data_IF_688136502797
#
_entry.id   IF_688136502797
#
_cell.length_a   1.000
_cell.length_b   1.000
_cell.length_c   1.000
_cell.angle_alpha   90.00
_cell.angle_beta   90.00
_cell.angle_gamma   90.00
#
_symmetry.space_group_name_H-M   'P 1'
#
loop_
_entity.id
_entity.type
_entity.pdbx_description
1 polymer ?
#
# COMPACT_ATOMS: atom_id res chain seq x y z
N UNK A 1 2.27 -27.79 10.53
CA UNK A 1 1.01 -26.76 10.25
C UNK A 1 0.66 -26.06 9.36
N UNK A 2 1.81 -25.70 8.79
CA UNK A 2 2.01 -25.04 7.72
C UNK A 2 1.45 -25.22 6.24
N UNK A 3 1.80 -26.51 5.72
CA UNK A 3 1.44 -27.70 4.50
C UNK A 3 -0.25 -27.36 4.70
N UNK A 4 -1.44 -27.70 5.79
CA UNK A 4 -2.01 -27.81 5.72
C UNK A 4 -3.48 -26.52 5.32
N UNK A 5 -2.21 -24.95 6.16
CA UNK A 5 -3.33 -23.87 5.44
C UNK A 5 -2.77 -23.54 3.98
N UNK A 6 -1.56 -24.11 3.80
CA UNK A 6 -1.48 -23.62 2.41
C UNK A 6 -2.20 -24.66 0.85
N UNK A 7 -2.69 -25.78 1.41
CA UNK A 7 -3.38 -26.92 0.78
C UNK A 7 -4.53 -26.27 0.72
N UNK A 8 -5.31 -25.12 1.76
CA UNK A 8 -6.35 -24.68 2.22
C UNK A 8 -6.67 -23.16 0.97
N UNK A 9 -5.53 -22.75 0.82
CA UNK A 9 -5.85 -21.17 -0.03
C UNK A 9 -5.32 -21.91 -1.77
N UNK A 10 -4.27 -23.19 -1.84
CA UNK A 10 -4.48 -23.33 -2.93
C UNK A 10 -5.48 -24.18 -3.71
N UNK A 11 -6.42 -24.71 -2.59
CA UNK A 11 -7.54 -25.21 -2.97
C UNK A 11 -8.52 -24.24 -3.36
N UNK A 12 -8.75 -23.30 -2.46
CA UNK A 12 -9.97 -22.12 -2.60
C UNK A 12 -9.68 -21.20 -4.14
N UNK A 13 -8.27 -21.31 -4.57
CA UNK A 13 -8.05 -20.70 -5.49
C UNK A 13 -8.03 -21.08 -6.94
N UNK A 14 -7.79 -22.67 -6.51
CA UNK A 14 -8.11 -23.50 -8.08
C UNK A 14 -9.80 -23.93 -7.45
N UNK A 15 -11.19 -24.50 -6.85
CA UNK A 15 -12.15 -24.36 -6.92
C UNK A 15 -12.79 -22.96 -7.45
N UNK A 16 -12.28 -21.83 -6.80
CA UNK A 16 -13.01 -20.63 -7.57
C UNK A 16 -12.57 -20.48 -8.98
N UNK A 17 -11.39 -20.95 -9.11
CA UNK A 17 -11.14 -20.85 -10.88
C UNK A 17 -11.92 -21.98 -11.63
N UNK A 18 -12.33 -22.90 -10.98
CA UNK A 18 -13.33 -23.53 -11.87
C UNK A 18 -14.63 -23.68 -11.73
N UNK A 19 -15.12 -22.98 -10.52
CA UNK A 19 -16.76 -22.20 -10.64
C UNK A 19 -16.36 -21.14 -11.64
N UNK A 20 -16.00 -20.46 -11.87
CA UNK A 20 -15.51 -19.60 -12.94
C UNK A 20 -15.19 -19.97 -14.03
N UNK A 21 -14.76 -20.84 -14.39
CA UNK A 21 -14.62 -21.35 -16.12
C UNK A 21 -15.67 -21.84 -16.25
N UNK A 22 -16.18 -22.48 -15.74
CA UNK A 22 -18.20 -22.80 -15.79
C UNK A 22 -18.94 -21.83 -16.07
N UNK A 23 -19.04 -20.72 -15.48
CA UNK A 23 -19.29 -19.86 -15.46
C UNK A 23 -20.22 -19.12 -17.30
N UNK A 24 -18.53 -19.15 -17.62
CA UNK A 24 -17.98 -18.29 -19.04
C UNK A 24 -18.52 -18.89 -19.82
N UNK A 25 -18.79 -19.99 -20.15
CA UNK A 25 -19.16 -20.96 -20.82
C UNK A 25 -20.89 -21.12 -21.19
N UNK A 26 -21.56 -19.82 -20.07
CA UNK A 26 -23.08 -20.54 -20.31
C UNK A 26 -24.20 -19.05 -20.52
N UNK A 27 -22.99 -18.10 -21.17
CA UNK A 27 -23.31 -16.36 -21.41
C UNK A 27 -23.35 -16.00 -22.63
N UNK A 28 -24.55 -16.64 -23.26
CA UNK A 28 -24.60 -16.43 -24.63
C UNK A 28 -26.13 -15.47 -24.87
N UNK A 29 -25.84 -14.36 -24.41
CA UNK A 29 -26.52 -13.07 -24.25
C UNK A 29 -26.18 -11.91 -24.07
N UNK A 30 -26.86 -10.77 -25.23
CA UNK A 30 -25.88 -9.90 -24.59
C UNK A 30 -26.34 -8.65 -23.41
N UNK A 31 -25.57 -8.30 -22.74
CA UNK A 31 -25.06 -7.26 -21.82
C UNK A 31 -23.59 -7.17 -21.14
N UNK A 32 -23.46 -5.22 -21.94
CA UNK A 32 -21.99 -5.37 -22.44
C UNK A 32 -21.17 -4.59 -20.78
N UNK A 33 -21.38 -5.32 -20.40
CA UNK A 33 -20.54 -5.52 -18.74
C UNK A 33 -19.08 -6.18 -18.70
N UNK A 34 -18.31 -5.80 -19.10
CA UNK A 34 -16.98 -6.88 -19.57
C UNK A 34 -16.70 -6.97 -17.65
N UNK A 35 -17.02 -8.16 -17.13
CA UNK A 35 -16.10 -8.19 -15.89
C UNK A 35 -14.79 -8.99 -16.34
N UNK A 36 -13.81 -8.68 -15.73
CA UNK A 36 -12.60 -9.45 -15.76
C UNK A 36 -11.95 -10.33 -14.74
N UNK A 37 -11.59 -11.31 -14.53
CA UNK A 37 -10.99 -11.97 -13.11
C UNK A 37 -9.72 -12.36 -13.49
N UNK A 38 -8.65 -12.35 -12.88
CA UNK A 38 -7.35 -12.87 -12.80
C UNK A 38 -6.80 -13.37 -12.01
N UNK A 39 -6.48 -14.14 -11.61
CA UNK A 39 -5.58 -15.19 -9.97
C UNK A 39 -4.76 -15.57 -10.16
N UNK A 40 -3.29 -15.45 -9.09
CA UNK A 40 -1.80 -15.76 -9.76
C UNK A 40 -1.48 -15.87 -8.25
N UNK A 41 -0.65 -17.32 -7.89
CA UNK A 41 0.28 -16.88 -7.05
C UNK A 41 1.02 -16.50 -7.45
N UNK A 42 2.22 -15.91 -6.24
CA UNK A 42 3.07 -15.32 -6.28
C UNK A 42 3.78 -15.53 -5.22
N UNK A 43 5.41 -15.27 -5.33
CA UNK A 43 6.57 -15.67 -4.21
C UNK A 43 7.41 -14.02 -3.98
N UNK A 44 7.38 -13.93 -3.05
CA UNK A 44 8.66 -13.02 -2.85
C UNK A 44 9.43 -12.87 -1.25
N UNK A 45 10.49 -12.45 -1.40
CA UNK A 45 11.27 -12.43 -0.50
C UNK A 45 11.96 -10.73 -0.24
N UNK A 46 11.85 -10.72 1.37
CA UNK A 46 11.72 -9.14 1.80
C UNK A 46 13.04 -9.37 2.97
N UNK A 47 13.64 -8.71 4.21
CA UNK A 47 14.63 -9.46 4.79
C UNK A 47 13.37 -9.57 6.00
N UNK A 48 12.53 -8.80 6.04
CA UNK A 48 11.64 -9.16 7.22
C UNK A 48 10.43 -10.17 6.96
N UNK A 49 10.21 -10.96 6.02
CA UNK A 49 9.42 -11.94 5.94
C UNK A 49 10.19 -12.99 5.18
N UNK A 50 11.43 -13.28 4.52
CA UNK A 50 12.00 -13.89 4.19
C UNK A 50 11.21 -14.04 3.23
N UNK A 51 10.98 -15.73 3.22
CA UNK A 51 10.31 -16.41 1.78
C UNK A 51 8.66 -16.07 1.84
N UNK A 52 8.01 -15.54 0.92
CA UNK A 52 7.05 -15.03 1.50
C UNK A 52 6.02 -15.79 0.11
N UNK A 53 4.92 -16.85 0.12
CA UNK A 53 4.08 -16.89 -0.83
C UNK A 53 2.28 -16.26 -0.85
N UNK A 54 2.32 -16.08 -1.76
CA UNK A 54 0.92 -15.22 -1.74
C UNK A 54 0.16 -15.16 -2.95
N UNK A 55 -1.24 -15.64 -2.71
CA UNK A 55 -1.91 -15.78 -3.50
C UNK A 55 -2.59 -13.93 -3.78
N UNK A 56 -2.31 -13.29 -5.44
CA UNK A 56 -3.27 -12.44 -5.78
C UNK A 56 -4.65 -12.63 -6.51
N UNK A 57 -5.77 -12.13 -6.20
CA UNK A 57 -7.21 -12.22 -7.07
C UNK A 57 -7.21 -10.70 -7.17
N UNK A 58 -7.79 -10.30 -8.77
CA UNK A 58 -7.86 -9.12 -9.15
C UNK A 58 -9.50 -9.46 -9.96
N UNK A 59 -10.52 -8.43 -9.52
CA UNK A 59 -11.37 -8.40 -10.49
C UNK A 59 -11.71 -6.95 -10.54
N UNK A 60 -12.04 -6.88 -12.15
CA UNK A 60 -12.11 -5.64 -12.68
C UNK A 60 -13.62 -5.43 -13.33
N UNK A 61 -14.45 -4.79 -13.32
CA UNK A 61 -15.54 -4.72 -13.94
C UNK A 61 -16.17 -2.74 -14.35
N UNK A 62 -17.01 -2.65 -15.09
CA UNK A 62 -17.39 -1.49 -15.43
C UNK A 62 -18.97 -1.38 -15.32
N UNK A 63 -19.29 -0.13 -14.51
CA UNK A 63 -20.77 0.11 -14.47
C UNK A 63 -21.90 0.64 -15.17
N UNK A 64 -20.51 1.01 -16.48
CA UNK A 64 -21.15 2.04 -17.86
C UNK A 64 -20.06 2.16 -18.88
N UNK A 65 -20.32 1.81 -19.73
CA UNK A 65 -18.75 2.65 -20.59
C UNK A 65 -18.44 3.77 -20.88
N UNK A 66 -19.20 4.54 -20.53
CA UNK A 66 -18.51 6.16 -20.16
C UNK A 66 -17.73 5.92 -18.77
N UNK A 67 -17.47 5.09 -17.53
CA UNK A 67 -17.32 5.46 -16.39
C UNK A 67 -15.49 4.53 -16.48
N UNK A 68 -14.92 4.83 -15.58
CA UNK A 68 -13.40 4.10 -15.62
C UNK A 68 -13.68 2.98 -15.10
N UNK A 69 -12.73 1.76 -15.21
CA UNK A 69 -13.40 0.49 -14.80
C UNK A 69 -12.92 0.64 -13.40
N UNK A 70 -13.79 0.09 -12.63
CA UNK A 70 -13.49 -0.52 -11.12
C UNK A 70 -12.63 -1.35 -10.71
N UNK A 71 -12.38 -1.80 -9.65
CA UNK A 71 -11.59 -2.76 -9.84
C UNK A 71 -11.39 -2.77 -7.53
N UNK A 72 -11.08 -4.63 -7.35
CA UNK A 72 -10.92 -5.18 -6.41
C UNK A 72 -10.05 -6.20 -5.77
N UNK A 73 -9.34 -6.18 -5.49
CA UNK A 73 -8.27 -7.01 -5.21
C UNK A 73 -8.12 -7.89 -3.88
N UNK A 74 -7.60 -8.89 -4.08
CA UNK A 74 -7.19 -9.54 -2.93
C UNK A 74 -5.75 -10.18 -2.80
N UNK A 75 -4.83 -9.80 -1.68
CA UNK A 75 -4.00 -10.17 -1.74
C UNK A 75 -3.60 -10.98 -0.03
N UNK A 76 -3.08 -12.27 -0.39
CA UNK A 76 -3.06 -12.76 0.83
C UNK A 76 -1.75 -13.88 1.08
N UNK A 77 -1.04 -13.21 1.77
CA UNK A 77 0.36 -13.85 2.15
C UNK A 77 0.55 -14.38 3.94
N UNK A 78 1.46 -15.87 3.47
CA UNK A 78 1.71 -16.54 4.71
C UNK A 78 3.29 -16.27 4.12
N UNK A 79 4.09 -16.38 5.81
CA UNK A 79 6.00 -16.01 5.45
C UNK A 79 5.99 -17.17 5.93
N UNK A 80 7.75 -17.37 5.83
CA UNK A 80 8.06 -17.67 6.46
C UNK A 80 8.70 -17.67 7.71
N UNK A 81 8.59 -16.17 8.46
CA UNK A 81 8.30 -15.91 9.73
C UNK A 81 7.03 -15.53 10.15
N UNK A 82 6.19 -16.75 10.01
CA UNK A 82 4.94 -16.80 10.21
C UNK A 82 4.08 -15.67 10.57
N UNK A 83 4.13 -14.71 9.62
CA UNK A 83 3.42 -13.44 9.44
C UNK A 83 2.26 -13.98 8.14
N UNK A 84 1.19 -13.24 8.41
CA UNK A 84 -0.67 -13.36 7.72
C UNK A 84 -0.76 -12.16 7.61
N UNK A 85 -0.98 -11.82 6.29
CA UNK A 85 -1.58 -10.50 5.73
C UNK A 85 -2.47 -10.11 4.61
N UNK A 86 -3.65 -10.74 4.32
CA UNK A 86 -4.55 -10.63 3.77
C UNK A 86 -4.70 -8.56 3.97
N UNK A 87 -4.80 -8.26 2.47
CA UNK A 87 -5.18 -7.40 1.82
C UNK A 87 -6.14 -7.32 1.11
N UNK A 88 -7.41 -6.26 0.95
CA UNK A 88 -8.12 -6.54 0.59
C UNK A 88 -8.64 -5.06 -0.17
N UNK A 89 -7.88 -4.27 -0.82
CA UNK A 89 -8.21 -3.12 -1.34
C UNK A 89 -9.36 -2.91 -2.60
N UNK A 90 -10.01 -1.56 -2.83
CA UNK A 90 -11.18 -2.04 -3.94
C UNK A 90 -10.88 -0.51 -4.48
N UNK A 91 -11.43 -0.17 -5.32
CA UNK A 91 -11.99 1.22 -6.39
C UNK A 91 -12.98 1.26 -7.05
N UNK A 92 -14.09 1.83 -6.40
CA UNK A 92 -15.50 1.56 -7.74
C UNK A 92 -15.63 2.80 -7.57
N UNK A 93 -16.06 3.04 -9.31
CA UNK A 93 -16.93 4.18 -9.57
C UNK A 93 -18.41 3.83 -10.25
N UNK A 94 -18.89 4.58 -9.58
CA UNK A 94 -20.47 4.66 -10.12
C UNK A 94 -20.80 4.85 -11.79
N UNK A 95 -22.20 4.51 -12.21
CA UNK A 95 -22.16 5.07 -13.61
C UNK A 95 -22.43 7.05 -14.01
N UNK A 96 -21.45 6.90 -15.25
CA UNK A 96 -20.85 8.24 -15.17
C UNK A 96 -20.03 8.99 -13.83
N UNK A 97 -19.75 8.59 -13.26
CA UNK A 97 -18.32 8.34 -12.50
C UNK A 97 -18.73 9.39 -11.21
N UNK A 98 -19.95 9.98 -10.84
CA UNK A 98 -21.02 10.62 -10.24
C UNK A 98 -19.79 10.60 -9.08
N UNK A 99 -19.56 8.88 -8.82
CA UNK A 99 -19.47 8.80 -7.48
C UNK A 99 -17.69 7.95 -7.10
N UNK A 100 -16.79 8.12 -6.28
CA UNK A 100 -15.83 7.23 -6.63
C UNK A 100 -15.44 6.79 -5.16
N UNK A 101 -15.40 5.54 -4.65
CA UNK A 101 -15.44 4.78 -3.38
C UNK A 101 -14.35 3.81 -3.71
N UNK A 102 -13.50 4.40 -2.62
CA UNK A 102 -11.77 3.92 -2.64
C UNK A 102 -11.68 2.95 -1.36
N UNK A 103 -11.63 1.86 -0.82
CA UNK A 103 -11.58 1.46 0.45
C UNK A 103 -10.56 0.02 0.43
N UNK A 104 -9.95 -0.19 1.89
CA UNK A 104 -9.54 -0.93 2.13
C UNK A 104 -9.60 -1.73 3.16
N UNK A 105 -9.64 -3.50 3.37
CA UNK A 105 -9.60 -4.09 4.66
C UNK A 105 -8.53 -4.45 5.12
N UNK A 106 -7.43 -4.24 6.06
CA UNK A 106 -6.41 -5.25 6.14
C UNK A 106 -6.59 -6.33 7.32
N UNK A 107 -5.78 -7.38 7.48
CA UNK A 107 -5.84 -7.88 8.82
C UNK A 107 -4.39 -8.18 8.83
N UNK A 108 -3.79 -8.29 9.97
CA UNK A 108 -2.31 -8.70 10.51
C UNK A 108 -2.31 -9.43 11.45
N UNK A 109 -1.42 -10.70 11.08
CA UNK A 109 -0.76 -10.83 12.21
C UNK A 109 0.87 -10.89 11.57
N UNK A 110 1.81 -10.16 12.34
CA UNK A 110 2.79 -9.79 12.01
C UNK A 110 3.98 -8.73 12.87
N UNK A 111 5.30 -10.05 12.99
CA UNK A 111 6.42 -9.38 13.70
C UNK A 111 6.77 -8.88 12.85
N UNK A 112 7.05 -7.21 13.43
CA UNK A 112 7.27 -6.43 12.48
C UNK A 112 8.69 -5.48 13.47
N UNK A 113 9.97 -5.56 12.62
CA UNK A 113 10.74 -4.86 13.31
C UNK A 113 10.40 -3.28 13.82
N UNK A 114 10.93 -3.13 14.90
CA UNK A 114 11.00 -2.14 15.79
C UNK A 114 12.93 -1.54 15.73
N UNK A 115 12.91 -0.40 15.25
CA UNK A 115 14.28 0.55 15.39
C UNK A 115 14.18 1.53 16.02
N UNK A 116 13.36 2.29 16.87
CA UNK A 116 13.21 3.19 17.18
C UNK A 116 12.36 4.91 16.67
N UNK A 117 12.70 5.76 17.10
CA UNK A 117 11.44 6.57 16.04
C UNK A 117 13.02 7.77 15.95
N UNK A 118 12.21 8.73 15.01
CA UNK A 118 13.33 9.15 14.10
C UNK A 118 14.36 9.12 12.67
N UNK A 119 14.93 9.68 12.75
CA UNK A 119 16.26 9.37 11.49
C UNK A 119 17.49 8.74 11.41
N UNK A 120 18.35 8.73 12.88
CA UNK A 120 19.10 8.62 13.38
C UNK A 120 19.31 7.30 14.03
N UNK A 121 18.16 6.18 13.88
CA UNK A 121 17.93 5.53 14.17
C UNK A 121 18.47 3.78 13.83
N UNK A 122 19.29 3.36 14.12
CA UNK A 122 19.91 1.92 13.76
C UNK A 122 19.39 0.61 13.50
N UNK A 123 20.21 0.43 12.60
CA UNK A 123 19.54 -1.03 11.82
C UNK A 123 19.70 -2.21 12.75
N UNK A 124 20.82 -2.19 13.24
CA UNK A 124 21.21 -2.68 14.55
C UNK A 124 20.71 -3.43 15.46
N UNK A 125 20.36 -2.46 16.03
CA UNK A 125 19.36 -2.37 17.56
C UNK A 125 17.82 -2.14 17.05
N UNK A 126 17.86 -3.05 15.98
CA UNK A 126 15.95 -3.29 15.69
C UNK A 126 15.73 -4.18 17.00
N UNK A 127 14.43 -4.61 17.12
CA UNK A 127 13.96 -6.08 18.44
C UNK A 127 12.59 -5.91 16.77
N UNK A 128 11.85 -7.23 17.46
CA UNK A 128 10.84 -7.64 17.18
C UNK A 128 9.58 -7.35 18.10
N UNK A 129 9.17 -6.42 16.91
CA UNK A 129 7.25 -6.31 17.70
C UNK A 129 6.67 -7.24 17.00
N UNK A 130 5.34 -7.86 17.70
CA UNK A 130 4.42 -8.88 17.10
C UNK A 130 3.25 -8.42 17.57
N UNK A 131 2.41 -8.03 16.59
CA UNK A 131 0.79 -7.71 16.60
C UNK A 131 0.01 -8.38 15.81
N UNK A 132 -1.33 -7.93 16.27
CA UNK A 132 -2.93 -8.71 15.24
C UNK A 132 -3.28 -7.71 15.29
N UNK A 133 -3.75 -6.91 13.84
CA UNK A 133 -4.41 -5.67 13.82
C UNK A 133 -5.85 -6.01 12.91
N UNK A 134 -7.08 -5.36 13.29
CA UNK A 134 -7.58 -5.62 12.05
C UNK A 134 -7.55 -3.74 11.76
N UNK A 135 -7.80 -3.41 10.32
CA UNK A 135 -8.01 -2.21 9.95
C UNK A 135 -9.30 -2.03 8.59
N UNK A 136 -9.71 -1.15 8.68
CA UNK A 136 -10.53 -0.57 7.39
C UNK A 136 -10.77 1.10 6.91
N UNK A 137 -10.59 1.28 5.88
CA UNK A 137 -10.46 2.93 5.35
C UNK A 137 -11.33 2.41 4.17
N UNK A 138 -12.26 3.67 4.21
CA UNK A 138 -13.26 3.83 2.90
C UNK A 138 -13.41 5.51 2.83
N UNK A 139 -13.45 5.88 1.78
CA UNK A 139 -13.73 6.96 1.22
C UNK A 139 -14.72 7.06 -0.22
N UNK A 140 -15.69 8.17 0.47
CA UNK A 140 -16.99 8.18 -0.60
C UNK A 140 -16.55 9.59 -1.20
N UNK A 141 -16.53 10.06 -2.48
CA UNK A 141 -16.01 10.90 -3.02
C UNK A 141 -17.10 11.27 -3.49
N UNK A 142 -17.51 12.29 -4.02
CA UNK A 142 -18.08 13.02 -5.13
C UNK A 142 -17.23 13.68 -6.42
N UNK A 143 -17.46 13.15 -7.86
CA UNK A 143 -17.06 14.05 -8.55
C UNK A 143 -17.95 15.33 -8.43
N UNK A 144 -16.74 16.46 -8.75
CA UNK A 144 -17.11 17.82 -8.72
C UNK A 144 -16.87 18.51 -9.98
N UNK A 145 -15.88 18.48 -10.28
CA UNK A 145 -15.67 18.95 -11.68
C UNK A 145 -14.67 18.33 -12.45
N UNK A 146 -14.91 17.49 -13.79
CA UNK A 146 -14.08 16.95 -14.44
C UNK A 146 -13.33 15.53 -13.66
N UNK A 147 -11.98 15.94 -13.45
CA UNK A 147 -11.34 14.74 -12.67
C UNK A 147 -11.34 14.97 -11.30
N UNK A 148 -11.83 15.88 -10.85
CA UNK A 148 -11.91 16.37 -9.15
C UNK A 148 -12.81 15.72 -8.26
N UNK A 149 -12.35 14.76 -6.96
CA UNK A 149 -13.34 14.36 -6.36
C UNK A 149 -13.34 15.16 -4.94
N UNK A 150 -14.60 15.11 -4.03
CA UNK A 150 -14.53 15.85 -2.69
C UNK A 150 -15.37 15.05 -1.94
N UNK A 151 -15.01 14.55 -1.10
CA UNK A 151 -16.06 13.89 -0.18
C UNK A 151 -15.15 13.75 1.40
N UNK A 152 -15.35 12.39 1.82
CA UNK A 152 -14.92 12.09 3.37
C UNK A 152 -14.56 10.85 3.01
N UNK A 153 -13.61 10.60 4.55
CA UNK A 153 -12.95 9.04 4.63
C UNK A 153 -13.23 8.96 6.16
N UNK A 154 -13.17 7.78 5.85
CA UNK A 154 -13.51 7.01 7.51
C UNK A 154 -12.56 5.84 7.77
N UNK A 155 -11.90 5.76 9.08
CA UNK A 155 -10.85 5.15 9.26
C UNK A 155 -10.83 4.42 10.33
N UNK A 156 -10.49 3.31 10.87
CA UNK A 156 -10.38 2.51 12.25
C UNK A 156 -9.97 1.09 12.19
N UNK A 157 -9.09 1.46 13.58
CA UNK A 157 -8.24 -0.06 13.45
C UNK A 157 -8.42 -0.58 14.52
N UNK A 158 -7.95 -1.72 15.26
CA UNK A 158 -8.49 -2.71 16.06
C UNK A 158 -6.68 -3.25 16.12
N UNK A 159 -5.78 -2.82 17.10
CA UNK A 159 -4.73 -3.37 17.55
C UNK A 159 -4.27 -3.88 19.01
N UNK A 160 -3.51 -5.54 18.82
CA UNK A 160 -3.51 -5.89 19.74
C UNK A 160 -2.10 -6.86 19.33
N UNK A 161 -0.71 -6.06 20.57
CA UNK A 161 0.60 -6.67 21.02
C UNK A 161 0.17 -7.63 21.21
N UNK A 162 0.95 -8.87 20.98
CA UNK A 162 1.30 -10.12 20.98
C UNK A 162 2.44 -10.38 21.83
N UNK A 163 3.89 -9.43 21.93
CA UNK A 163 4.83 -9.01 22.34
C UNK A 163 5.31 -7.75 22.13
N UNK A 164 5.85 -7.25 23.38
CA UNK A 164 6.34 -6.15 22.98
C UNK A 164 8.34 -6.37 23.23
N UNK A 165 8.65 -5.51 22.02
CA UNK A 165 10.37 -5.67 22.03
C UNK A 165 11.14 -5.57 23.21
N UNK A 166 11.49 -6.41 24.17
CA UNK A 166 12.32 -6.11 25.13
C UNK A 166 13.65 -5.24 24.59
N UNK A 167 13.86 -3.69 24.55
CA UNK A 167 14.69 -3.15 24.62
C UNK A 167 15.19 -2.75 25.69
N UNK A 168 16.31 -2.77 26.27
CA UNK A 168 17.07 -1.84 27.07
C UNK A 168 17.48 -0.31 26.35
N UNK A 169 16.68 0.19 25.34
CA UNK A 169 16.83 1.44 24.97
C UNK A 169 15.50 1.91 24.66
N UNK A 170 14.26 1.24 25.10
CA UNK A 170 13.14 2.22 25.56
C UNK A 170 13.01 2.58 27.04
N UNK A 171 13.45 3.57 26.90
CA UNK A 171 13.30 4.37 28.35
C UNK A 171 11.96 4.70 28.96
N UNK A 172 11.17 5.02 27.28
CA UNK A 172 9.54 4.79 27.99
C UNK A 172 8.81 4.09 26.55
N UNK A 173 7.51 3.61 27.19
CA UNK A 173 6.80 2.67 26.65
C UNK A 173 6.17 3.45 25.67
N UNK A 174 6.38 3.20 24.27
CA UNK A 174 5.74 3.75 22.95
C UNK A 174 4.11 3.87 23.61
N UNK A 175 3.33 4.70 23.07
CA UNK A 175 1.86 5.03 23.40
C UNK A 175 1.37 3.69 22.26
N UNK A 176 0.45 3.43 22.68
CA UNK A 176 -0.30 2.32 21.95
C UNK A 176 0.45 1.28 21.58
N UNK A 177 1.76 0.87 22.37
CA UNK A 177 2.28 -0.69 22.13
C UNK A 177 1.60 -1.86 22.66
N UNK A 178 1.43 -1.90 23.47
CA UNK A 178 0.78 -2.53 23.90
C UNK A 178 -1.07 -2.86 23.36
N UNK A 179 -1.18 -2.02 22.66
CA UNK A 179 -3.05 -2.09 21.95
C UNK A 179 -3.14 -0.94 22.00
N UNK A 180 -4.44 -0.79 20.62
CA UNK A 180 -5.24 0.43 20.59
C UNK A 180 -6.16 0.34 19.68
N UNK A 181 -7.00 0.94 20.02
CA UNK A 181 -7.98 0.78 18.62
C UNK A 181 -8.56 2.24 18.74
N UNK A 182 -9.27 2.93 17.33
CA UNK A 182 -9.26 3.63 16.88
C UNK A 182 -10.28 3.91 15.86
N UNK A 183 -11.13 5.35 15.77
CA UNK A 183 -11.85 5.56 14.90
C UNK A 183 -11.74 7.01 14.49
N UNK A 184 -11.60 7.39 13.11
CA UNK A 184 -11.54 8.47 12.37
C UNK A 184 -12.55 8.85 11.14
N UNK A 185 -12.77 10.14 11.11
CA UNK A 185 -13.24 10.59 9.95
C UNK A 185 -12.32 12.23 9.09
N UNK A 186 -12.66 12.43 8.19
CA UNK A 186 -12.31 13.72 8.10
C UNK A 186 -12.17 13.91 6.32
N UNK A 187 -12.35 14.96 5.33
CA UNK A 187 -12.30 15.59 4.33
C UNK A 187 -11.46 14.53 3.12
N UNK A 188 -11.86 14.54 1.87
CA UNK A 188 -10.74 13.76 0.90
C UNK A 188 -11.06 14.79 0.07
N UNK A 189 -10.04 14.93 -0.60
CA UNK A 189 -9.98 15.27 -1.78
C UNK A 189 -9.02 14.73 -2.69
N UNK A 190 -9.75 13.87 -4.06
CA UNK A 190 -8.85 13.78 -5.21
C UNK A 190 -8.85 14.24 -6.58
N UNK A 191 -7.74 14.56 -6.92
CA UNK A 191 -7.56 14.48 -8.62
C UNK A 191 -7.28 13.44 -9.32
N UNK A 192 -7.83 12.97 -10.32
CA UNK A 192 -6.80 11.69 -10.78
C UNK A 192 -7.65 11.76 -12.65
N UNK A 193 -6.69 12.15 -13.21
CA UNK A 193 -6.35 12.30 -14.94
C UNK A 193 -5.60 10.92 -15.31
N UNK A 194 -5.68 10.06 -14.59
CA UNK A 194 -4.36 8.89 -15.51
C UNK A 194 -5.45 8.32 -16.18
N UNK A 195 -4.31 7.78 -17.32
CA UNK A 195 -4.78 7.18 -18.38
C UNK A 195 -5.26 5.72 -17.99
N UNK A 196 -4.50 5.10 -17.13
CA UNK A 196 -4.91 3.14 -16.71
C UNK A 196 -4.54 3.58 -14.68
N UNK A 197 -5.45 2.88 -13.90
CA UNK A 197 -4.68 2.87 -12.64
C UNK A 197 -3.82 2.51 -12.17
N UNK A 198 -3.57 1.28 -12.84
CA UNK A 198 -2.59 -0.10 -12.25
C UNK A 198 -1.49 0.35 -12.83
N UNK A 199 -0.91 0.76 -14.23
CA UNK A 199 -0.10 1.18 -15.30
C UNK A 199 -0.01 2.34 -15.84
N UNK A 200 0.04 3.48 -15.12
CA UNK A 200 0.08 4.37 -15.55
C UNK A 200 1.00 4.83 -16.59
N UNK A 201 0.92 5.49 -17.91
CA UNK A 201 1.82 6.38 -18.99
C UNK A 201 1.33 7.35 -18.76
N UNK A 202 0.12 8.16 -19.11
CA UNK A 202 0.07 9.31 -19.10
C UNK A 202 -0.84 10.04 -17.86
N UNK A 203 -0.81 11.50 -17.53
CA UNK A 203 -1.64 12.15 -16.72
C UNK A 203 -1.08 12.10 -15.37
N UNK A 204 -1.99 12.70 -13.93
CA UNK A 204 -1.56 13.01 -12.79
C UNK A 204 -2.83 12.26 -12.00
N UNK A 205 -2.11 12.13 -10.57
CA UNK A 205 -2.81 11.89 -9.22
C UNK A 205 -2.30 12.77 -8.05
N UNK A 206 -3.66 13.41 -7.66
CA UNK A 206 -3.17 14.05 -6.42
C UNK A 206 -4.29 13.54 -5.62
N UNK A 207 -3.93 13.09 -4.06
CA UNK A 207 -4.84 12.32 -3.01
C UNK A 207 -4.30 13.68 -1.83
N UNK A 208 -5.54 14.46 -1.22
CA UNK A 208 -4.99 15.00 -0.02
C UNK A 208 -6.13 14.84 0.85
N UNK A 209 -5.64 13.85 2.48
CA UNK A 209 -6.89 13.77 3.43
C UNK A 209 -6.36 14.10 4.60
N UNK A 210 -7.35 14.55 5.55
CA UNK A 210 -7.10 15.26 6.83
C UNK A 210 -8.21 14.50 7.45
N UNK A 211 -7.80 13.60 8.58
CA UNK A 211 -8.50 13.13 9.58
C UNK A 211 -8.64 13.13 11.26
N UNK A 212 -9.45 13.36 11.88
CA UNK A 212 -9.49 13.31 13.03
C UNK A 212 -9.71 12.30 13.75
N UNK A 213 -9.34 11.33 14.47
CA UNK A 213 -9.38 10.65 15.19
C UNK A 213 -9.60 10.25 16.80
N UNK A 214 -10.50 9.54 17.04
CA UNK A 214 -11.04 8.84 18.37
C UNK A 214 -9.94 7.61 18.67
N UNK A 215 -9.05 7.69 20.20
CA UNK A 215 -8.06 6.78 20.43
C UNK A 215 -8.10 6.15 21.49
N UNK A 216 -8.84 4.57 21.99
CA UNK A 216 -8.79 4.37 23.04
C UNK A 216 -7.09 3.68 23.00
N UNK A 217 -6.88 3.85 24.41
CA UNK A 217 -5.26 2.82 24.77
C UNK A 217 -5.82 1.96 26.27
N UNK A 218 -5.79 0.73 25.88
CA UNK A 218 -6.32 -0.25 27.25
C UNK A 218 -5.16 0.25 28.46
N UNK A 219 -4.22 0.45 28.27
CA UNK A 219 -3.27 1.13 29.31
C UNK A 219 -3.41 2.40 30.35
N UNK A 220 -4.14 3.55 29.54
CA UNK A 220 -4.37 4.39 29.85
C UNK A 220 -6.03 4.80 30.35
N UNK A 221 -6.79 3.62 30.58
CA UNK A 221 -7.86 3.55 31.65
C UNK A 221 -9.48 3.87 30.31
N UNK A 222 -10.61 4.32 30.83
CA UNK A 222 -11.44 4.80 29.85
C UNK A 222 -11.34 6.17 29.62
N UNK A 223 -11.08 6.41 28.92
CA UNK A 223 -10.75 7.91 28.15
C UNK A 223 -10.56 7.36 26.57
N UNK A 224 -10.82 8.39 25.77
CA UNK A 224 -10.47 8.86 24.43
C UNK A 224 -9.70 9.69 24.27
N UNK A 225 -8.54 9.26 23.53
CA UNK A 225 -7.53 10.83 23.01
C UNK A 225 -7.57 11.22 21.85
N UNK A 226 -7.50 12.16 21.52
CA UNK A 226 -7.39 12.53 20.15
C UNK A 226 -6.05 12.24 19.42
N UNK A 227 -6.12 12.69 18.18
CA UNK A 227 -5.28 12.78 16.90
C UNK A 227 -5.71 12.93 15.50
N UNK A 228 -4.99 13.83 14.80
CA UNK A 228 -5.03 14.42 13.72
C UNK A 228 -3.94 13.84 12.55
N UNK A 229 -4.20 13.40 11.48
CA UNK A 229 -3.85 13.22 10.34
C UNK A 229 -3.85 13.87 9.23
N UNK A 230 -2.64 14.24 8.19
CA UNK A 230 -2.56 14.86 7.11
C UNK A 230 -1.84 14.01 6.42
N UNK A 231 -2.39 13.48 4.98
CA UNK A 231 -1.76 12.79 4.40
C UNK A 231 -1.97 13.75 2.76
N UNK A 232 -0.81 13.54 1.85
CA UNK A 232 -0.84 13.87 0.67
C UNK A 232 0.01 13.09 -0.15
N UNK A 233 -0.50 12.51 -1.36
CA UNK A 233 0.12 12.34 -2.18
C UNK A 233 -0.34 12.24 -3.38
N UNK A 234 0.61 12.50 -4.66
CA UNK A 234 0.98 13.91 -5.54
C UNK A 234 1.73 12.10 -6.67
N UNK A 235 0.86 12.49 -7.98
CA UNK A 235 1.91 11.47 -8.66
C UNK A 235 1.72 11.77 -10.04
N UNK A 236 3.10 12.00 -10.66
CA UNK A 236 2.91 12.23 -12.50
C UNK A 236 3.61 11.34 -12.94
N UNK A 237 2.98 11.92 -14.48
CA UNK A 237 3.74 10.17 -15.26
C UNK A 237 3.75 11.22 -16.52
N UNK A 238 4.72 11.15 -17.53
CA UNK A 238 5.02 11.45 -18.54
C UNK A 238 5.51 10.65 -19.79
N UNK A 239 5.17 10.14 -20.86
CA UNK A 239 5.03 9.91 -21.81
C UNK A 239 5.89 10.72 -23.11
N UNK A 240 7.41 10.03 -23.00
CA UNK A 240 8.61 11.03 -22.86
C UNK A 240 9.15 10.74 -24.69
N UNK A 241 8.83 9.44 -24.43
CA UNK A 241 8.96 8.78 -25.97
C UNK A 241 7.54 7.75 -26.40
N UNK A 242 7.93 6.97 -27.70
CA UNK A 242 6.93 5.88 -27.71
C UNK A 242 7.49 4.42 -26.73
N UNK A 243 7.01 4.03 -26.12
CA UNK A 243 7.60 3.14 -24.94
C UNK A 243 8.40 3.30 -23.96
N UNK A 244 8.67 4.32 -23.29
CA UNK A 244 9.03 5.18 -22.38
C UNK A 244 8.27 6.24 -21.61
N UNK A 245 7.89 5.95 -20.82
CA UNK A 245 7.35 6.76 -19.39
C UNK A 245 8.58 7.04 -18.18
N UNK A 246 8.51 8.18 -18.25
CA UNK A 246 8.82 8.81 -16.87
C UNK A 246 7.77 9.06 -15.93
N UNK A 247 8.28 8.70 -14.76
CA UNK A 247 7.12 8.64 -13.66
C UNK A 247 7.88 9.07 -12.32
N UNK A 248 7.01 10.30 -11.54
CA UNK A 248 7.32 10.27 -10.27
C UNK A 248 6.46 10.55 -8.79
N UNK A 249 6.71 10.52 -7.58
CA UNK A 249 5.34 10.43 -6.34
C UNK A 249 6.07 11.37 -5.27
N UNK A 250 5.10 11.87 -4.92
CA UNK A 250 5.68 12.91 -3.65
C UNK A 250 4.47 12.30 -3.04
N UNK A 251 5.20 11.64 -1.77
CA UNK A 251 3.94 11.78 -0.83
C UNK A 251 4.76 12.10 0.65
N UNK A 252 3.57 13.11 1.41
CA UNK A 252 4.25 13.65 2.67
C UNK A 252 3.00 13.57 3.48
N UNK A 253 3.60 13.02 5.03
CA UNK A 253 1.92 12.97 5.76
C UNK A 253 2.80 13.49 7.16
N UNK A 254 1.81 13.83 7.84
CA UNK A 254 2.03 14.35 9.27
C UNK A 254 0.77 14.17 10.39
N UNK A 255 1.37 14.37 12.13
CA UNK A 255 0.56 13.66 12.51
C UNK A 255 1.23 14.65 14.07
N UNK A 256 -0.35 14.63 14.47
CA UNK A 256 -0.34 15.67 15.65
C UNK A 256 -1.26 15.01 17.03
N UNK A 257 -1.04 15.22 17.87
CA UNK A 257 -1.91 14.75 19.49
C UNK A 257 -1.55 12.89 19.91
N UNK A 258 -2.17 12.55 20.24
CA UNK A 258 -2.01 11.31 20.79
C UNK A 258 -2.16 10.18 19.71
N UNK A 259 -1.23 10.33 19.03
CA UNK A 259 -0.86 9.17 17.74
C UNK A 259 -0.57 8.00 18.20
N UNK A 260 -1.03 6.73 18.22
CA UNK A 260 -0.13 5.69 18.25
C UNK A 260 1.17 5.30 17.87
N UNK A 261 1.82 4.55 18.35
CA UNK A 261 3.31 4.11 17.72
C UNK A 261 3.20 4.22 16.26
N UNK A 262 1.94 3.05 16.01
CA UNK A 262 1.95 2.38 14.80
C UNK A 262 1.16 2.76 13.76
N UNK A 263 0.84 3.89 14.32
CA UNK A 263 -0.16 5.37 13.66
C UNK A 263 0.74 6.38 12.75
N UNK A 264 1.73 6.20 13.32
CA UNK A 264 3.04 7.58 13.15
C UNK A 264 3.48 7.15 11.40
N UNK A 265 3.30 8.52 10.68
CA UNK A 265 4.20 8.04 9.26
C UNK A 265 5.64 6.99 9.51
N UNK A 266 5.48 6.43 8.40
CA UNK A 266 6.78 5.54 8.48
C UNK A 266 7.35 5.80 6.87
N UNK A 267 8.49 5.81 6.54
CA UNK A 267 8.94 5.60 5.52
C UNK A 267 9.79 4.20 5.35
N UNK A 268 9.86 3.16 4.13
CA UNK A 268 10.30 2.19 3.74
C UNK A 268 9.05 0.86 3.13
N UNK A 269 9.70 -0.02 2.56
CA UNK A 269 8.85 -0.88 2.29
C UNK A 269 8.43 -1.09 0.68
N UNK A 270 7.91 -1.89 0.10
CA UNK A 270 7.70 -2.04 -1.16
C UNK A 270 7.40 -1.29 -2.03
N UNK A 271 6.44 -0.45 -1.49
CA UNK A 271 5.31 0.45 -2.33
C UNK A 271 5.64 1.97 -2.19
N UNK A 272 6.81 1.94 -1.15
CA UNK A 272 7.34 3.63 -1.09
C UNK A 272 8.60 3.60 -0.60
N UNK A 273 9.60 3.92 -1.05
CA UNK A 273 11.10 3.99 -0.38
C UNK A 273 11.56 2.49 -0.51
N UNK A 274 11.61 2.02 -1.72
CA UNK A 274 12.46 0.09 -1.84
C UNK A 274 13.58 -0.08 -1.44
N UNK A 275 13.82 -0.99 -1.05
CA UNK A 275 14.94 -1.20 -0.56
C UNK A 275 15.33 -0.95 1.34
N UNK A 276 14.72 -0.27 1.50
CA UNK A 276 14.37 -0.14 3.42
C UNK A 276 13.10 -1.07 3.64
N UNK A 277 13.05 -1.75 4.55
CA UNK A 277 12.42 -2.34 5.32
C UNK A 277 10.74 -1.27 6.00
N UNK A 278 9.58 -2.32 5.99
CA UNK A 278 8.61 -1.06 6.00
C UNK A 278 8.84 -0.74 7.36
N UNK A 279 8.46 0.87 7.47
CA UNK A 279 8.50 1.43 8.89
C UNK A 279 10.40 1.61 9.09
N UNK A 280 10.89 1.56 8.07
CA UNK A 280 12.33 1.55 8.93
C UNK A 280 12.93 2.75 9.69
N UNK A 281 12.43 3.77 9.28
CA UNK A 281 12.43 5.21 10.20
C UNK A 281 10.73 5.85 10.76
N UNK A 282 10.62 6.22 11.34
CA UNK A 282 9.19 6.46 11.93
C UNK A 282 9.47 7.83 12.64
N UNK A 283 8.44 8.44 12.46
CA UNK A 283 8.17 10.03 13.43
C UNK A 283 6.70 10.57 13.20
N UNK A 284 6.23 11.61 13.38
CA UNK A 284 5.47 12.34 13.57
C UNK A 284 4.87 12.81 11.93
N UNK A 285 6.09 13.35 11.03
CA UNK A 285 5.98 13.90 10.08
C UNK A 285 7.14 13.06 9.13
N UNK A 286 6.82 13.20 7.67
CA UNK A 286 7.22 12.29 6.56
C UNK A 286 7.07 12.64 5.31
N UNK A 287 8.58 12.46 4.98
CA UNK A 287 7.92 12.77 2.71
C UNK A 287 8.94 12.33 2.32
N UNK A 288 8.41 11.97 1.42
CA UNK A 288 9.38 10.74 0.01
C UNK A 288 9.18 11.16 -0.95
N UNK A 289 10.27 11.14 -1.93
CA UNK A 289 10.20 11.30 -3.49
C UNK A 289 10.65 10.14 -4.07
N UNK A 290 9.75 9.73 -5.15
CA UNK A 290 10.45 8.55 -5.83
C UNK A 290 10.46 8.79 -7.27
N UNK A 291 10.85 8.62 -8.07
CA UNK A 291 11.07 8.20 -9.35
C UNK A 291 11.29 7.22 -10.08
N UNK A 292 10.57 7.01 -11.15
CA UNK A 292 10.85 5.91 -12.12
C UNK A 292 11.09 5.82 -13.68
N UNK A 293 11.85 5.89 -14.38
CA UNK A 293 12.48 5.35 -16.29
C UNK A 293 11.72 3.97 -16.34
N UNK A 294 10.50 4.11 -16.85
CA UNK A 294 9.57 3.09 -17.49
C UNK A 294 10.00 2.32 -18.91
N UNK A 295 10.86 1.36 -18.73
CA UNK A 295 10.69 1.63 -20.73
C UNK A 295 9.98 -0.35 -21.18
N UNK A 296 9.49 -0.14 -22.10
CA UNK A 296 9.21 -1.03 -23.05
C UNK A 296 10.62 -1.81 -23.75
N UNK A 297 10.59 -2.82 -23.16
CA UNK A 297 11.68 -3.50 -24.50
C UNK A 297 11.49 -4.65 -25.60
N UNK A 298 10.88 -5.59 -25.37
CA UNK A 298 10.29 -6.13 -26.14
C UNK A 298 9.19 -7.53 -25.97
N UNK A 299 8.25 -7.27 -26.49
CA UNK A 299 7.23 -8.40 -26.71
C UNK A 299 6.86 -7.89 -25.20
N UNK A 300 6.48 -8.63 -24.38
CA UNK A 300 5.90 -8.12 -23.07
C UNK A 300 6.77 -7.89 -21.79
N UNK A 301 8.05 -8.20 -22.21
CA UNK A 301 8.66 -7.59 -21.34
C UNK A 301 9.39 -6.07 -21.67
N UNK A 302 9.27 -5.07 -20.04
CA UNK A 302 9.84 -4.21 -19.85
C UNK A 302 10.85 -3.89 -18.70
N UNK A 303 11.85 -2.76 -18.63
CA UNK A 303 12.66 -2.75 -17.79
C UNK A 303 12.45 -1.37 -16.93
N UNK A 304 13.02 -1.30 -15.58
CA UNK A 304 12.78 0.02 -14.88
C UNK A 304 14.01 0.30 -14.06
N UNK A 305 14.51 1.35 -13.78
CA UNK A 305 14.98 2.00 -12.83
C UNK A 305 14.68 3.25 -12.10
N UNK A 306 14.89 2.92 -11.38
CA UNK A 306 14.63 3.90 -10.35
C UNK A 306 15.42 4.76 -9.13
N UNK A 307 14.59 5.75 -8.19
CA UNK A 307 15.71 6.30 -7.39
C UNK A 307 14.55 6.64 -6.29
N UNK A 308 15.07 6.69 -5.17
CA UNK A 308 13.98 7.59 -4.08
C UNK A 308 14.67 8.25 -3.08
N UNK A 309 14.10 8.97 -2.16
CA UNK A 309 14.89 9.74 -0.92
C UNK A 309 13.94 10.33 -0.07
N UNK A 310 13.95 10.07 0.90
CA UNK A 310 12.74 10.58 2.36
C UNK A 310 13.53 10.68 3.84
N UNK A 311 13.23 11.20 4.11
CA UNK A 311 13.12 11.23 6.17
C UNK A 311 11.54 11.56 6.74
N UNK A 312 12.24 11.22 7.87
CA UNK A 312 10.61 11.78 9.12
C UNK A 312 11.53 12.53 9.75
N UNK A 313 10.46 13.21 10.51
CA UNK A 313 10.89 14.22 11.92
C UNK A 313 10.04 14.28 13.01
N UNK A 314 10.46 14.90 13.95
CA UNK A 314 9.48 15.12 15.30
C UNK A 314 8.57 16.12 15.13
N UNK A 315 9.24 17.54 14.25
CA UNK A 315 8.17 19.05 13.75
C UNK A 315 8.28 19.25 12.40
N UNK A 316 7.24 19.91 12.20
CA UNK A 316 7.08 20.22 10.58
C UNK A 316 8.32 21.26 10.67
N UNK A 317 8.72 21.90 11.40
CA UNK A 317 9.52 22.76 11.09
C UNK A 317 11.19 22.36 11.17
N UNK A 318 11.13 20.80 11.13
CA UNK A 318 12.27 20.37 11.04
C UNK A 318 13.43 20.76 9.74
N UNK A 319 14.46 20.74 9.15
CA UNK A 319 14.93 20.90 8.37
C UNK A 319 14.56 19.92 7.15
N UNK A 320 14.48 20.22 6.00
CA UNK A 320 13.87 19.01 5.22
C UNK A 320 14.90 18.24 4.50
N UNK A 321 15.92 19.08 4.54
CA UNK A 321 16.92 17.99 3.40
C UNK A 321 17.73 17.52 3.94
N UNK A 322 17.86 17.90 5.93
CA UNK A 322 18.89 16.90 6.89
C UNK A 322 18.52 15.46 6.98
N UNK A 323 19.74 14.94 6.99
CA UNK A 323 19.53 13.10 7.32
C UNK A 323 18.43 12.91 6.25
N UNK A 324 18.89 13.15 5.15
CA UNK A 324 17.44 12.10 3.87
C UNK A 324 18.66 10.60 3.67
N UNK A 325 17.38 9.82 3.26
CA UNK A 325 17.81 8.32 3.29
C UNK A 325 17.85 8.31 1.89
N UNK A 326 18.89 7.88 0.93
CA UNK A 326 18.55 7.29 -0.40
C UNK A 326 18.56 5.74 -0.91
N UNK A 327 17.87 5.40 -1.80
CA UNK A 327 17.71 4.35 -2.35
C UNK A 327 17.77 4.23 -3.99
N UNK A 328 18.02 3.39 -3.99
CA UNK A 328 17.97 3.28 -5.78
C UNK A 328 18.10 1.65 -6.13
N UNK A 329 17.48 1.26 -7.87
CA UNK A 329 16.97 0.21 -8.28
C UNK A 329 16.68 -0.02 -9.54
N UNK A 330 16.74 -1.86 -9.80
CA UNK A 330 16.06 -1.53 -11.00
C UNK A 330 15.12 -2.88 -10.86
N UNK A 331 14.51 -2.71 -12.02
CA UNK A 331 13.44 -4.14 -12.41
C UNK A 331 12.90 -4.30 -13.29
N UNK A 332 12.36 -5.54 -13.49
CA UNK A 332 11.98 -6.09 -14.91
C UNK A 332 10.31 -5.91 -14.47
N UNK A 333 9.30 -5.75 -16.15
CA UNK A 333 7.99 -5.78 -16.17
C UNK A 333 7.75 -6.79 -17.12
N UNK A 334 7.14 -7.56 -16.64
CA UNK A 334 6.02 -8.69 -17.28
C UNK A 334 4.59 -8.45 -17.78
N UNK A 335 4.02 -8.25 -18.79
CA UNK A 335 2.96 -8.15 -19.02
C UNK A 335 2.28 -9.66 -19.01
N UNK A 336 0.84 -9.78 -18.39
CA UNK A 336 0.48 -11.12 -18.77
C UNK A 336 -0.52 -11.39 -19.49
N UNK A 337 -1.11 -10.20 -20.47
CA UNK A 337 -1.52 -10.55 -21.41
C UNK A 337 -1.56 -8.85 -22.49
N UNK A 338 -1.32 -8.97 -23.72
CA UNK A 338 -1.79 -7.37 -24.73
C UNK A 338 -2.99 -6.57 -24.32
N UNK A 339 -3.91 -7.01 -23.15
CA UNK A 339 -5.19 -6.67 -23.03
C UNK A 339 -4.61 -6.17 -21.44
N UNK A 340 -4.11 -6.51 -20.80
CA UNK A 340 -3.73 -6.35 -19.21
C UNK A 340 -3.42 -5.19 -19.12
N UNK A 341 -4.00 -4.22 -18.19
CA UNK A 341 -3.74 -3.17 -17.43
C UNK A 341 -2.62 -3.20 -16.20
N UNK A 342 -1.92 -4.38 -16.44
CA UNK A 342 -1.02 -4.48 -15.08
C UNK A 342 0.37 -5.30 -15.58
N UNK A 343 0.71 -5.24 -15.10
CA UNK A 343 2.35 -6.06 -14.87
C UNK A 343 2.86 -6.87 -13.52
N UNK A 344 3.26 -8.27 -13.89
CA UNK A 344 3.99 -8.60 -12.85
C UNK A 344 5.10 -7.87 -12.97
N UNK A 345 6.16 -7.19 -11.78
CA UNK A 345 6.65 -6.33 -11.39
C UNK A 345 7.97 -7.73 -10.63
N UNK A 346 9.34 -7.14 -11.20
CA UNK A 346 10.34 -7.89 -10.27
C UNK A 346 11.29 -6.89 -9.88
N UNK A 347 11.79 -6.14 -8.60
CA UNK A 347 12.32 -5.12 -8.22
C UNK A 347 13.80 -5.88 -7.48
N UNK A 348 14.60 -4.76 -7.94
CA UNK A 348 15.65 -5.07 -6.71
C UNK A 348 16.01 -3.93 -6.53
N UNK A 349 16.30 -3.32 -4.70
CA UNK A 349 17.26 -1.99 -4.89
C UNK A 349 17.78 -2.32 -3.28
N UNK A 350 18.62 -1.08 -3.48
CA UNK A 350 19.72 -1.21 -2.78
C UNK A 350 19.72 0.28 -1.87
N UNK A 351 19.98 0.17 -0.79
CA UNK A 351 20.23 1.35 0.49
C UNK A 351 21.71 1.47 0.97
N UNK A 352 21.77 2.13 1.84
CA UNK A 352 22.92 2.31 2.59
C UNK A 352 23.60 1.26 3.28
N UNK A 353 22.55 0.75 3.73
CA UNK A 353 22.39 -0.14 5.41
C UNK A 353 21.17 -1.42 4.93
N UNK A 354 20.66 -1.93 3.80
CA UNK A 354 20.06 -2.52 3.07
C UNK A 354 19.89 -2.74 1.73
N UNK A 355 18.82 -3.95 1.94
CA UNK A 355 18.75 -4.29 -0.28
C UNK A 355 17.45 -5.01 0.72
N UNK A 356 16.85 -5.00 -1.00
CA UNK A 356 14.85 -6.04 -1.08
C UNK A 356 15.49 -6.62 -2.52
N UNK A 357 14.46 -7.62 -2.41
CA UNK A 357 14.15 -8.07 -3.67
C UNK A 357 12.48 -8.27 -3.42
N UNK A 358 12.05 -7.59 -4.50
CA UNK A 358 10.37 -7.20 -5.17
C UNK A 358 9.47 -8.18 -5.91
N UNK A 359 8.74 -8.85 -5.81
CA UNK A 359 8.21 -9.66 -6.55
C UNK A 359 6.47 -9.18 -6.38
N UNK A 360 5.79 -8.50 -7.60
CA UNK A 360 4.18 -7.86 -6.89
C UNK A 360 3.55 -7.46 -8.53
N UNK A 361 2.58 -7.33 -8.38
CA UNK A 361 1.46 -6.95 -9.22
C UNK A 361 1.08 -5.57 -9.49
N UNK A 362 0.96 -5.07 -10.59
CA UNK A 362 0.84 -3.68 -10.96
C UNK A 362 2.22 -2.85 -10.65
N UNK A 363 1.83 -1.29 -10.96
CA UNK A 363 3.16 -0.75 -11.02
C UNK A 363 3.11 -0.02 -9.49
N UNK A 364 4.03 0.36 -9.03
CA UNK A 364 4.22 0.97 -7.41
C UNK A 364 3.47 2.55 -7.25
N UNK A 365 3.41 3.07 -8.48
CA UNK A 365 2.30 4.42 -8.24
C UNK A 365 2.08 4.57 -9.60
#
# INVERSE_FOLDING_TARGET
MIGKQFAAILFVVVLFNQAMAQHSHDSSAADSSSATFSALPTAYYTPETRIALEAFAYLSFQSDTAARKSNARVFAAVTQNRQITPDLPWQVFTAGERFRIDGKLDVRKFPEYYSGLGNETQASRRGLYEYRSVGLRNSALKQVSGNNYFGLVAEGRWLLADSLPLFEAMETPLRGSAGYRFLGVGPSFVYDSRDVILCSTTGRFLEVTATVNAVGFPEEGQGASLYAMLNADHRQFFCVRPNTVLAYQVVARASWGAVPYRELPALGGPLLHRGFYFGRFRDRHMWCVQAEVRQKLFWRLGGVAFASTGRVAPHIASPWLKDIHPAAGAGLRFKLSNEDEANIRFDVAVTSDSHGFYVYFAEVF
#
